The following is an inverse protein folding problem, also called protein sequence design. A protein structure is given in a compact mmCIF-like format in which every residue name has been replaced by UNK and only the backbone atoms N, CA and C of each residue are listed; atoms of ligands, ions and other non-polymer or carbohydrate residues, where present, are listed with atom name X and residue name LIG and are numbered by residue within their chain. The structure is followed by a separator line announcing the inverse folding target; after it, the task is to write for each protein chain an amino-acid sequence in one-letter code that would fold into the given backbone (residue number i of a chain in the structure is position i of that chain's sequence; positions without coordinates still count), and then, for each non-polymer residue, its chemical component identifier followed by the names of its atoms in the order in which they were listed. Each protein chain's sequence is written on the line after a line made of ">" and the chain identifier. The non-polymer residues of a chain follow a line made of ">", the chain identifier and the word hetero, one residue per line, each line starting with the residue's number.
data_IF_553164854867
#
_entry.id   IF_553164854867
#
_cell.length_a   1.000
_cell.length_b   1.000
_cell.length_c   1.000
_cell.angle_alpha   90.00
_cell.angle_beta   90.00
_cell.angle_gamma   90.00
#
_symmetry.space_group_name_H-M   'P 1'
#
loop_
_entity.id
_entity.type
_entity.pdbx_description
1 polymer ?
#
# COMPACT_ATOMS: atom_id res chain seq x y z
N UNK A 1 4.86 16.87 -3.18
CA UNK A 1 4.45 15.47 -3.58
C UNK A 1 4.10 15.61 -5.23
N UNK A 2 4.78 15.10 -6.09
CA UNK A 2 3.79 15.04 -7.12
C UNK A 2 2.51 14.48 -7.05
N UNK A 3 1.17 14.85 -7.94
CA UNK A 3 -0.25 13.96 -8.06
C UNK A 3 0.32 12.99 -8.28
N UNK A 4 -0.99 12.12 -7.99
CA UNK A 4 -1.08 10.75 -8.21
C UNK A 4 -1.06 10.45 -10.65
N UNK A 5 -0.18 10.07 -11.57
CA UNK A 5 -0.25 10.14 -12.40
C UNK A 5 -1.18 9.48 -12.74
N UNK A 6 -2.15 9.58 -13.99
CA UNK A 6 -3.15 9.53 -14.93
C UNK A 6 -2.97 8.91 -16.18
N UNK A 7 -3.64 8.24 -16.70
CA UNK A 7 -3.58 7.84 -18.13
C UNK A 7 -4.92 7.14 -18.36
N UNK A 8 -5.16 7.02 -19.64
CA UNK A 8 -5.93 6.17 -20.43
C UNK A 8 -5.78 5.03 -21.36
N UNK A 9 -6.21 3.72 -20.46
CA UNK A 9 -5.90 2.23 -21.45
C UNK A 9 -7.01 1.76 -21.56
N UNK A 10 -7.29 1.26 -23.16
CA UNK A 10 -8.19 0.79 -23.60
C UNK A 10 -9.67 1.25 -22.97
N UNK A 11 -9.94 1.95 -22.93
CA UNK A 11 -11.10 3.16 -22.77
C UNK A 11 -11.33 3.06 -21.35
N UNK A 12 -10.27 2.51 -20.16
CA UNK A 12 -10.20 2.58 -18.89
C UNK A 12 -9.33 3.66 -18.12
N UNK A 13 -9.73 4.52 -17.31
CA UNK A 13 -8.73 5.73 -16.67
C UNK A 13 -8.03 4.42 -15.99
N UNK A 14 -6.78 4.64 -15.56
CA UNK A 14 -5.45 4.42 -15.05
C UNK A 14 -4.72 4.79 -14.11
N UNK A 15 -4.92 5.06 -13.30
CA UNK A 15 -4.63 5.34 -12.13
C UNK A 15 -2.93 4.98 -11.05
N UNK A 16 -1.95 5.76 -11.15
CA UNK A 16 -0.75 5.34 -10.44
C UNK A 16 -0.75 5.71 -8.75
N UNK A 17 -0.67 4.52 -8.15
CA UNK A 17 -0.65 4.82 -6.94
C UNK A 17 0.65 4.67 -6.21
N UNK A 18 1.92 4.34 -7.37
CA UNK A 18 3.10 3.95 -6.63
C UNK A 18 3.64 5.25 -6.44
N UNK A 19 4.78 5.60 -5.27
CA UNK A 19 5.80 6.56 -5.44
C UNK A 19 6.97 5.93 -6.03
N UNK A 20 8.12 6.58 -6.30
CA UNK A 20 9.20 6.28 -7.17
C UNK A 20 10.21 6.18 -6.06
N UNK A 21 10.81 4.92 -6.30
CA UNK A 21 12.25 4.12 -5.64
C UNK A 21 13.10 5.39 -6.23
N UNK A 22 13.67 6.12 -5.25
CA UNK A 22 14.70 7.09 -4.93
C UNK A 22 15.47 7.58 -3.42
N UNK A 23 16.65 7.65 -3.51
CA UNK A 23 16.81 8.42 -2.52
C UNK A 23 16.59 8.86 -1.17
N UNK A 24 16.00 10.04 -1.55
CA UNK A 24 14.74 10.48 -0.47
C UNK A 24 13.66 9.95 0.09
N UNK A 25 13.18 9.16 -0.55
CA UNK A 25 12.11 7.86 -0.12
C UNK A 25 11.68 7.35 1.51
N UNK A 26 11.16 7.33 1.92
CA UNK A 26 11.05 7.28 3.26
C UNK A 26 11.48 6.11 3.39
N UNK A 27 12.65 5.88 4.59
CA UNK A 27 13.14 4.33 4.58
C UNK A 27 13.18 4.17 6.12
N UNK A 28 12.27 3.04 6.84
CA UNK A 28 12.08 2.68 7.85
C UNK A 28 13.31 1.32 8.81
N UNK A 29 13.29 1.48 9.83
CA UNK A 29 14.15 0.77 10.46
C UNK A 29 15.52 1.08 10.33
N UNK A 30 16.12 2.45 10.10
CA UNK A 30 17.30 2.43 9.80
C UNK A 30 18.20 2.01 8.48
N UNK A 31 17.54 1.35 7.74
CA UNK A 31 18.24 1.12 6.67
C UNK A 31 18.52 1.82 5.69
N UNK A 32 19.63 2.03 5.66
CA UNK A 32 20.38 3.52 4.51
C UNK A 32 20.24 2.59 2.89
N UNK A 33 19.22 1.95 2.46
CA UNK A 33 19.20 1.86 0.83
C UNK A 33 19.64 3.02 0.15
N UNK A 34 20.43 2.51 -1.39
CA UNK A 34 21.06 3.96 -1.90
C UNK A 34 20.36 3.23 -3.25
N UNK A 35 19.77 4.50 -4.45
CA UNK A 35 19.88 4.45 -5.16
C UNK A 35 20.82 4.96 -6.24
N UNK A 36 21.94 4.08 -6.93
CA UNK A 36 23.19 4.56 -8.16
C UNK A 36 23.00 4.47 -9.41
N UNK A 37 23.55 5.83 -10.39
CA UNK A 37 23.33 5.67 -11.37
C UNK A 37 25.07 4.88 -11.50
N UNK A 38 25.18 3.58 -12.34
CA UNK A 38 26.16 3.18 -12.57
C UNK A 38 26.41 3.14 -13.81
N UNK A 39 25.56 3.35 -14.72
CA UNK A 39 26.11 3.45 -15.88
C UNK A 39 24.55 4.25 -16.92
N UNK A 40 25.70 5.16 -17.94
CA UNK A 40 24.69 6.32 -18.52
C UNK A 40 24.84 5.83 -20.06
N UNK A 41 23.62 6.23 -20.63
CA UNK A 41 23.97 5.70 -22.33
C UNK A 41 25.01 6.20 -23.30
N UNK A 42 25.70 8.23 -23.22
CA UNK A 42 26.19 8.83 -23.52
C UNK A 42 28.02 7.61 -23.49
N UNK A 43 27.84 7.42 -22.53
CA UNK A 43 29.16 6.66 -21.77
C UNK A 43 29.38 5.20 -21.96
N UNK A 44 28.39 4.60 -21.78
CA UNK A 44 28.61 2.96 -21.44
C UNK A 44 27.41 2.22 -22.55
N UNK A 45 26.79 2.93 -23.10
CA UNK A 45 25.66 2.85 -24.25
C UNK A 45 24.37 2.10 -23.93
N UNK A 46 23.98 2.18 -22.39
CA UNK A 46 22.78 1.88 -21.52
C UNK A 46 22.76 2.59 -20.50
N UNK A 47 21.44 2.58 -19.89
CA UNK A 47 21.41 3.16 -18.53
C UNK A 47 20.81 1.88 -17.30
N UNK A 48 21.74 2.28 -16.46
CA UNK A 48 21.37 1.46 -15.14
C UNK A 48 21.59 2.27 -13.99
N UNK A 49 20.36 1.76 -13.13
CA UNK A 49 20.61 1.69 -11.69
C UNK A 49 20.50 0.87 -10.99
N UNK A 50 21.77 0.99 -9.99
CA UNK A 50 22.00 0.13 -8.97
C UNK A 50 21.12 0.53 -7.78
N UNK A 51 20.36 -0.97 -7.30
CA UNK A 51 19.62 -0.72 -5.77
C UNK A 51 20.40 -1.42 -4.95
N UNK A 52 21.00 -0.55 -3.67
CA UNK A 52 22.17 -1.21 -2.77
C UNK A 52 21.10 -1.28 -1.60
N UNK A 53 20.82 -2.05 -1.17
CA UNK A 53 20.34 -2.17 0.69
C UNK A 53 19.25 -1.82 0.77
N UNK A 54 18.11 -2.24 -0.24
CA UNK A 54 16.56 -2.06 0.05
C UNK A 54 15.92 -3.08 0.46
N UNK A 55 15.37 -2.79 1.39
CA UNK A 55 14.26 -3.56 2.22
C UNK A 55 12.75 -4.22 1.51
N UNK A 56 12.57 -5.22 1.89
CA UNK A 56 10.83 -5.62 1.35
C UNK A 56 9.68 -4.24 1.99
N UNK A 57 10.00 -3.37 3.19
CA UNK A 57 9.63 -2.39 3.79
C UNK A 57 9.84 -1.20 2.91
N UNK A 58 10.16 -1.10 1.84
CA UNK A 58 10.79 -0.15 1.18
C UNK A 58 9.48 0.85 0.41
N UNK A 59 9.07 2.00 0.78
CA UNK A 59 8.24 2.52 -0.34
C UNK A 59 7.37 2.42 0.18
N UNK A 60 6.29 2.05 -1.47
CA UNK A 60 4.96 1.68 -2.09
C UNK A 60 5.42 0.04 -2.19
N UNK A 61 5.11 -0.83 -1.05
CA UNK A 61 4.91 -2.38 -0.98
C UNK A 61 4.07 -3.27 -0.44
N UNK A 62 4.30 -4.68 -0.71
CA UNK A 62 3.18 -5.43 0.14
C UNK A 62 3.65 -6.47 1.06
N UNK A 63 2.97 -6.06 1.86
CA UNK A 63 3.67 -6.74 3.42
C UNK A 63 3.10 -8.44 3.50
N UNK A 64 3.75 -9.35 3.33
CA UNK A 64 2.90 -10.67 2.98
C UNK A 64 2.70 -11.29 4.17
N UNK A 65 1.72 -12.68 4.68
CA UNK A 65 1.89 -13.04 5.83
C UNK A 65 2.72 -13.40 7.02
N UNK A 66 3.97 -14.03 6.09
CA UNK A 66 5.32 -14.37 7.02
C UNK A 66 5.06 -12.91 7.92
N UNK A 67 5.28 -11.90 7.55
CA UNK A 67 5.74 -10.67 8.24
C UNK A 67 5.31 -10.32 9.46
N UNK A 68 3.45 -11.44 9.76
CA UNK A 68 3.47 -11.30 11.33
C UNK A 68 2.83 -12.50 11.66
N UNK A 69 2.94 -13.51 10.97
CA UNK A 69 2.55 -15.10 11.12
C UNK A 69 3.80 -16.10 10.92
N UNK A 70 4.22 -16.70 11.96
CA UNK A 70 5.18 -17.32 11.71
C UNK A 70 5.26 -18.71 10.66
N UNK A 71 3.58 -19.00 10.19
CA UNK A 71 3.37 -19.99 9.61
C UNK A 71 2.58 -19.59 8.59
N UNK A 72 2.57 -18.12 7.93
CA UNK A 72 2.61 -17.46 6.94
C UNK A 72 2.63 -17.31 5.52
N UNK A 73 2.54 -17.03 4.84
CA UNK A 73 2.61 -16.91 3.36
C UNK A 73 3.99 -16.31 2.98
N UNK A 74 4.85 -16.90 2.68
CA UNK A 74 5.84 -15.92 1.88
C UNK A 74 5.67 -15.08 0.58
N UNK A 75 6.18 -13.99 -0.08
CA UNK A 75 5.50 -13.15 -1.06
C UNK A 75 5.50 -13.78 -2.28
N UNK A 76 6.11 -14.93 -2.91
CA UNK A 76 6.37 -15.67 -3.77
C UNK A 76 5.35 -16.56 -3.80
N UNK A 77 4.53 -17.07 -2.45
CA UNK A 77 3.58 -18.19 -2.62
C UNK A 77 1.86 -17.39 -2.35
N UNK A 78 2.13 -16.24 -1.98
CA UNK A 78 0.43 -15.39 -2.47
C UNK A 78 0.29 -15.84 -3.74
N UNK A 79 -1.22 -16.50 -3.69
CA UNK A 79 -2.33 -16.78 -5.01
C UNK A 79 -2.62 -15.03 -5.61
N UNK A 80 -2.46 -15.37 -6.60
CA UNK A 80 -2.30 -14.10 -7.56
C UNK A 80 -3.71 -13.43 -7.44
N UNK A 81 -4.60 -14.21 -6.67
CA UNK A 81 -6.46 -13.86 -7.01
C UNK A 81 -6.63 -12.93 -5.76
N UNK A 82 -5.47 -12.91 -5.09
CA UNK A 82 -5.52 -11.63 -3.60
C UNK A 82 -4.67 -10.76 -3.99
N UNK A 83 -3.95 -9.97 -5.06
CA UNK A 83 -3.39 -9.62 -5.86
C UNK A 83 -3.90 -8.28 -6.27
N UNK A 84 -4.92 -8.78 -6.94
CA UNK A 84 -5.83 -7.70 -7.90
C UNK A 84 -7.29 -7.79 -7.45
N UNK A 85 -8.01 -7.33 -7.83
CA UNK A 85 -9.51 -7.13 -7.59
C UNK A 85 -10.42 -6.12 -7.30
N UNK A 86 -11.48 -5.76 -7.24
CA UNK A 86 -12.08 -4.57 -6.83
C UNK A 86 -11.92 -4.03 -5.58
N UNK A 87 -11.35 -2.88 -5.79
CA UNK A 87 -10.79 -1.83 -4.25
C UNK A 87 -12.18 -1.07 -3.88
N UNK A 88 -12.17 -0.88 -2.62
CA UNK A 88 -13.36 0.65 -2.31
C UNK A 88 -12.42 1.25 -1.44
N UNK A 89 -12.37 2.43 -1.52
CA UNK A 89 -11.63 3.83 -1.15
C UNK A 89 -12.37 4.33 -0.32
N UNK A 90 -12.03 4.11 0.76
CA UNK A 90 -12.75 4.63 2.27
C UNK A 90 -11.52 5.96 2.46
N UNK A 91 -12.58 7.19 2.04
CA UNK A 91 -12.07 8.46 2.62
C UNK A 91 -12.67 8.88 4.04
N UNK A 92 -10.89 8.22 4.82
CA UNK A 92 -10.85 8.60 6.40
C UNK A 92 -10.62 10.01 6.91
N UNK A 93 -10.05 10.72 5.91
CA UNK A 93 -9.45 12.17 6.07
C UNK A 93 -10.25 13.08 7.22
N UNK A 94 -11.01 13.10 7.20
CA UNK A 94 -12.44 13.85 8.37
C UNK A 94 -12.54 13.16 9.49
N UNK A 95 -11.40 11.96 9.56
CA UNK A 95 -11.22 11.80 11.00
C UNK A 95 -10.01 11.74 11.28
N UNK A 96 -9.11 11.97 10.55
CA UNK A 96 -7.50 12.61 10.93
C UNK A 96 -7.63 13.48 10.79
N UNK A 97 -6.78 14.71 12.01
CA UNK A 97 -6.57 15.90 12.85
C UNK A 97 -5.21 15.43 12.96
N UNK A 98 -4.35 14.56 14.05
CA UNK A 98 -3.93 14.88 14.77
C UNK A 98 -2.93 13.59 13.92
N UNK A 99 -1.63 13.43 14.21
CA UNK A 99 -0.32 12.32 13.36
C UNK A 99 -0.86 11.17 14.01
N UNK A 100 -1.61 11.01 15.61
CA UNK A 100 -1.94 9.87 16.18
C UNK A 100 -3.22 9.35 16.09
N UNK A 101 -4.05 9.84 15.68
CA UNK A 101 -5.71 10.13 15.16
C UNK A 101 -5.94 8.36 14.80
N UNK A 102 -6.30 7.66 15.25
CA UNK A 102 -7.12 6.33 15.15
C UNK A 102 -8.34 6.17 14.16
N UNK A 103 -8.14 4.92 13.33
CA UNK A 103 -9.44 4.87 12.52
C UNK A 103 -10.12 3.66 12.67
N UNK A 104 -11.35 3.71 13.89
CA UNK A 104 -11.91 2.93 14.69
C UNK A 104 -12.76 2.23 13.85
N UNK A 105 -13.55 0.86 14.09
CA UNK A 105 -14.25 0.18 13.69
C UNK A 105 -15.62 0.32 13.49
N UNK A 106 -16.20 1.71 14.47
CA UNK A 106 -17.09 2.34 14.91
C UNK A 106 -17.36 3.33 13.31
N UNK A 107 -16.28 4.30 13.01
CA UNK A 107 -16.26 5.02 11.82
C UNK A 107 -16.36 3.56 10.53
N UNK A 108 -15.40 3.00 10.48
CA UNK A 108 -15.36 2.12 9.25
C UNK A 108 -17.52 1.76 9.03
N UNK A 109 -17.83 1.01 10.13
CA UNK A 109 -19.02 0.49 9.75
C UNK A 109 -20.15 1.83 9.41
N UNK A 110 -19.81 3.00 9.81
CA UNK A 110 -20.98 4.08 10.23
C UNK A 110 -20.26 4.47 8.62
N UNK A 111 -19.02 4.39 7.71
CA UNK A 111 -19.15 4.82 6.40
C UNK A 111 -19.47 3.58 6.28
N UNK A 112 -19.77 2.32 5.53
CA UNK A 112 -20.34 1.32 5.11
C UNK A 112 -22.00 1.83 4.89
N UNK A 113 -22.86 1.78 6.42
CA UNK A 113 -24.03 2.20 6.40
C UNK A 113 -24.09 3.54 5.51
N UNK A 114 -23.12 4.97 5.90
CA UNK A 114 -23.79 6.28 4.62
C UNK A 114 -23.73 5.74 3.43
N UNK A 115 -22.84 4.96 3.15
CA UNK A 115 -22.26 5.00 1.31
C UNK A 115 -23.93 3.34 0.80
N UNK A 116 -24.14 2.44 1.96
CA UNK A 116 -24.86 1.76 1.70
C UNK A 116 -24.57 0.46 1.06
N UNK A 117 -23.04 0.20 1.82
CA UNK A 117 -22.16 -1.04 1.15
C UNK A 117 -22.06 -1.70 1.87
N UNK A 118 -21.82 -3.18 2.20
CA UNK A 118 -21.08 -3.72 2.91
C UNK A 118 -20.17 -4.34 1.80
N UNK A 119 -18.92 -4.26 2.67
CA UNK A 119 -17.25 -4.37 1.98
C UNK A 119 -17.44 -6.16 1.83
N UNK A 120 -17.59 -6.48 0.43
CA UNK A 120 -17.52 -8.09 -0.15
C UNK A 120 -16.37 -8.27 0.31
N UNK A 121 -16.31 -10.34 1.22
CA UNK A 121 -15.11 -10.83 0.80
C UNK A 121 -14.29 -10.96 -0.33
N UNK A 122 -12.86 -10.42 -0.15
CA UNK A 122 -12.23 -10.60 -0.97
C UNK A 122 -11.66 -9.56 -1.42
N UNK A 123 -12.52 -8.17 -1.35
CA UNK A 123 -12.39 -7.29 -1.98
C UNK A 123 -10.62 -6.18 -1.29
N UNK A 124 -10.00 -5.13 -1.76
CA UNK A 124 -9.35 -4.85 -1.62
C UNK A 124 -10.07 -3.44 -0.78
N UNK A 125 -9.30 -3.00 0.58
CA UNK A 125 -9.68 -1.96 1.11
C UNK A 125 -8.76 -0.95 0.72
N UNK A 126 -9.07 0.25 0.78
CA UNK A 126 -7.70 1.42 0.67
C UNK A 126 -8.21 2.28 1.65
N UNK A 127 -7.43 2.41 2.50
CA UNK A 127 -7.75 3.88 3.34
C UNK A 127 -7.20 4.70 2.76
N UNK A 128 -7.97 6.01 2.60
CA UNK A 128 -7.27 7.21 2.28
C UNK A 128 -7.37 8.13 3.18
N UNK A 129 -6.54 8.42 4.06
CA UNK A 129 -5.70 9.71 5.16
C UNK A 129 -5.47 10.28 4.82
N UNK A 130 -5.24 11.03 3.52
CA UNK A 130 -4.64 11.91 3.28
C UNK A 130 -2.78 12.35 3.61
N UNK A 131 -2.37 10.95 4.15
CA UNK A 131 -0.92 10.78 4.50
C UNK A 131 0.26 11.04 3.56
N UNK A 132 -0.72 10.45 2.58
CA UNK A 132 0.40 10.70 0.98
C UNK A 132 1.03 12.12 0.63
N UNK A 133 0.06 13.28 0.81
CA UNK A 133 1.16 14.02 0.91
C UNK A 133 2.45 14.41 1.91
N UNK A 134 2.68 13.97 2.87
CA UNK A 134 3.52 13.63 3.52
C UNK A 134 4.72 12.42 3.46
N UNK A 135 4.61 11.87 2.34
CA UNK A 135 4.97 10.64 1.60
C UNK A 135 5.03 9.68 2.92
N UNK A 136 3.90 9.51 3.81
CA UNK A 136 3.44 8.26 4.07
C UNK A 136 2.26 7.36 3.39
N UNK A 137 1.90 6.37 3.19
CA UNK A 137 0.81 5.78 2.70
C UNK A 137 -0.75 5.69 2.91
N UNK A 138 -1.21 4.91 1.60
CA UNK A 138 -2.34 4.56 1.80
C UNK A 138 -2.29 3.13 2.44
N UNK A 139 -3.21 2.75 3.34
CA UNK A 139 -2.96 1.51 3.47
C UNK A 139 -4.24 0.52 2.66
N UNK A 140 -3.83 -0.54 2.69
CA UNK A 140 -4.42 -1.37 1.29
C UNK A 140 -4.29 -2.84 2.06
N UNK A 141 -5.73 -3.08 2.49
CA UNK A 141 -6.03 -4.52 3.11
C UNK A 141 -6.93 -5.31 2.25
N UNK A 142 -6.36 -6.92 2.06
CA UNK A 142 -7.55 -7.43 1.28
C UNK A 142 -8.36 -8.56 2.62
N UNK A 143 -9.74 -7.51 2.48
CA UNK A 143 -10.64 -8.86 3.10
C UNK A 143 -10.90 -10.03 3.23
N UNK A 144 -10.38 -10.67 4.29
CA UNK A 144 -10.47 -12.40 3.85
C UNK A 144 -11.49 -12.89 4.52
N UNK A 145 -12.36 -12.41 5.01
CA UNK A 145 -13.63 -12.51 5.76
C UNK A 145 -13.76 -12.48 7.25
N UNK A 146 -14.97 -12.31 7.83
CA UNK A 146 -14.52 -12.46 9.19
C UNK A 146 -13.83 -11.37 10.32
N UNK A 147 -14.43 -10.25 10.07
CA UNK A 147 -13.88 -9.01 11.47
C UNK A 147 -13.95 -9.94 12.86
N UNK A 148 -13.41 -11.29 13.29
CA UNK A 148 -13.16 -12.30 14.58
C UNK A 148 -13.41 -10.43 15.83
N UNK A 149 -14.67 -10.85 16.29
CA UNK A 149 -14.57 -9.79 17.61
C UNK A 149 -13.44 -10.62 18.97
N UNK A 150 -12.64 -11.08 18.31
CA UNK A 150 -12.05 -12.52 19.69
C UNK A 150 -10.37 -11.19 19.72
N UNK A 151 -10.14 -10.07 19.13
CA UNK A 151 -8.89 -9.71 18.73
C UNK A 151 -7.92 -10.27 18.13
N UNK A 152 -7.87 -11.58 18.08
CA UNK A 152 -7.01 -12.10 16.86
C UNK A 152 -6.85 -11.52 15.48
N UNK A 153 -5.74 -11.04 15.01
CA UNK A 153 -5.66 -9.45 14.03
C UNK A 153 -6.46 -10.31 12.52
N UNK A 154 -6.86 -9.11 12.12
CA UNK A 154 -7.08 -8.92 10.88
C UNK A 154 -6.05 -9.32 10.72
N UNK A 155 -5.22 -10.32 9.52
CA UNK A 155 -4.70 -10.88 8.68
C UNK A 155 -4.07 -9.97 7.40
N UNK A 156 -4.42 -8.39 7.18
CA UNK A 156 -4.01 -7.91 5.81
C UNK A 156 -3.06 -8.29 5.40
N UNK A 157 -2.68 -8.74 4.21
CA UNK A 157 -2.08 -8.36 3.34
C UNK A 157 -1.72 -6.59 3.30
N UNK A 158 -1.06 -6.16 4.16
CA UNK A 158 -0.80 -4.85 3.96
C UNK A 158 -0.47 -4.18 3.36
N UNK A 159 -1.07 -3.92 1.92
CA UNK A 159 -0.40 -3.21 0.92
C UNK A 159 -0.30 -1.54 1.24
N UNK A 160 0.88 -1.23 1.79
CA UNK A 160 1.31 0.60 1.90
C UNK A 160 1.34 0.49 0.71
N UNK A 161 0.75 1.76 0.02
CA UNK A 161 0.73 2.57 -1.13
C UNK A 161 0.98 3.97 -1.30
#
# INVERSE_FOLDING_TARGET
>A
MPSPRETEFLGVKVLELTYPIQNEIIKWFGIVGEVKITATVPKDGYYVLLLNNLSEHTGTHVDAPVHFSVNGLFINEIPLDRLYGVALVIDARKYISHPNDTITMNELKSWEKSVGVEIPRGSIVLIYTGWANFGGYIVAGVNTGTLQEDGQAFQPMLLNI
#
